data_IF_864072991086
#
_entry.id   IF_864072991086
#
_cell.length_a   1.000
_cell.length_b   1.000
_cell.length_c   1.000
_cell.angle_alpha   90.00
_cell.angle_beta   90.00
_cell.angle_gamma   90.00
#
_symmetry.space_group_name_H-M   'P 1'
#
loop_
_entity.id
_entity.type
_entity.pdbx_description
1 polymer ?
#
# COMPACT_ATOMS: atom_id res chain seq x y z
N UNK A 1 1.79 5.95 -7.98
CA UNK A 1 1.85 5.24 -9.37
C UNK A 1 3.01 3.91 -9.11
N UNK A 2 2.15 2.39 -8.92
CA UNK A 2 3.03 1.41 -8.81
C UNK A 2 3.30 0.69 -9.75
N UNK A 3 4.07 -0.25 -9.94
CA UNK A 3 4.43 -1.01 -11.13
C UNK A 3 3.23 -2.31 -10.71
N UNK A 4 3.11 -3.13 -11.84
CA UNK A 4 1.96 -4.16 -12.06
C UNK A 4 3.10 -5.31 -12.35
N UNK A 5 2.80 -6.36 -11.39
CA UNK A 5 3.82 -7.48 -11.68
C UNK A 5 3.68 -8.29 -12.52
N UNK A 6 3.00 -7.83 -13.78
CA UNK A 6 2.83 -8.74 -15.44
C UNK A 6 3.85 -8.53 -16.01
N UNK A 7 4.57 -9.83 -17.01
CA UNK A 7 5.51 -9.59 -17.47
C UNK A 7 6.34 -8.01 -18.36
N UNK A 8 5.00 -7.36 -18.72
CA UNK A 8 4.63 -5.98 -19.30
C UNK A 8 5.26 -4.80 -18.20
N UNK A 9 4.82 -5.25 -16.69
CA UNK A 9 5.17 -3.88 -15.59
C UNK A 9 4.77 -2.38 -16.21
N UNK A 10 3.52 -2.74 -16.19
CA UNK A 10 2.77 -1.52 -16.83
C UNK A 10 2.70 -0.65 -15.05
N UNK A 11 3.28 0.72 -15.35
CA UNK A 11 2.94 1.42 -14.37
C UNK A 11 1.25 1.63 -13.76
N UNK A 12 0.66 1.64 -12.87
CA UNK A 12 -0.56 1.14 -12.39
C UNK A 12 -0.78 2.32 -11.73
N UNK A 13 -2.27 2.85 -10.93
CA UNK A 13 -2.37 3.58 -9.82
C UNK A 13 -3.59 2.04 -9.54
N UNK A 14 -3.80 1.39 -9.96
CA UNK A 14 -4.86 0.35 -9.47
C UNK A 14 -4.66 -0.70 -8.75
N UNK A 15 -5.09 -1.20 -7.35
CA UNK A 15 -4.42 -2.04 -6.39
C UNK A 15 -5.85 -2.77 -6.32
N UNK A 16 -5.46 -3.84 -6.69
CA UNK A 16 -6.28 -5.71 -6.28
C UNK A 16 -6.33 -5.48 -4.54
N UNK A 17 -7.42 -5.68 -4.49
CA UNK A 17 -7.56 -5.73 -2.80
C UNK A 17 -7.31 -7.07 -2.24
N UNK A 18 -8.11 -7.88 -2.98
CA UNK A 18 -7.64 -9.45 -2.70
C UNK A 18 -6.33 -9.98 -2.80
N UNK A 19 -5.29 -10.12 -4.01
CA UNK A 19 -4.36 -10.08 -4.01
C UNK A 19 -3.22 -9.30 -3.58
N UNK A 20 -3.53 -8.34 -2.97
CA UNK A 20 -2.74 -7.26 -2.27
C UNK A 20 -1.19 -6.45 -3.77
N UNK A 21 -1.84 -6.60 -4.96
CA UNK A 21 -1.01 -6.13 -5.30
C UNK A 21 -1.15 -5.30 -6.56
N UNK A 22 -0.44 -4.08 -7.14
CA UNK A 22 -0.86 -3.32 -8.27
C UNK A 22 -1.23 -4.12 -9.80
N UNK A 23 -2.09 -3.59 -9.77
CA UNK A 23 -2.99 -4.81 -11.39
C UNK A 23 -2.99 -3.50 -12.43
N UNK A 24 -2.44 -3.81 -13.51
CA UNK A 24 -2.43 -2.63 -14.99
C UNK A 24 -4.15 -2.98 -15.45
N UNK A 25 -4.43 -2.20 -16.30
CA UNK A 25 -5.52 -2.13 -17.02
C UNK A 25 -6.26 -3.79 -17.58
N UNK A 26 -4.90 -4.16 -18.15
CA UNK A 26 -4.36 -5.63 -18.76
C UNK A 26 -4.84 -6.69 -17.93
N UNK A 27 -4.18 -6.53 -16.53
CA UNK A 27 -4.59 -7.28 -15.93
C UNK A 27 -5.35 -7.44 -14.65
N UNK A 28 -6.29 -6.28 -14.79
CA UNK A 28 -7.55 -6.38 -14.43
C UNK A 28 -8.51 -7.53 -14.75
N UNK A 29 -8.87 -7.43 -16.30
CA UNK A 29 -9.48 -7.95 -17.10
C UNK A 29 -9.17 -9.27 -17.62
N UNK A 30 -7.82 -9.87 -17.67
CA UNK A 30 -7.59 -11.10 -17.97
C UNK A 30 -6.93 -12.11 -16.72
N UNK A 31 -6.59 -11.29 -15.33
CA UNK A 31 -6.11 -11.89 -14.52
C UNK A 31 -7.16 -11.86 -13.22
N UNK A 32 -8.15 -10.67 -12.98
CA UNK A 32 -8.50 -10.15 -11.99
C UNK A 32 -10.03 -10.17 -12.31
N UNK A 33 -10.72 -10.39 -13.19
CA UNK A 33 -11.85 -10.37 -13.45
C UNK A 33 -12.69 -10.10 -12.51
N UNK A 34 -12.62 -11.18 -11.40
CA UNK A 34 -13.42 -11.09 -10.26
C UNK A 34 -13.09 -10.13 -9.00
N UNK A 35 -12.11 -10.24 -9.03
CA UNK A 35 -11.43 -9.90 -7.36
C UNK A 35 -11.38 -7.80 -7.70
N UNK A 36 -12.16 -7.37 -6.29
CA UNK A 36 -12.17 -5.93 -6.24
C UNK A 36 -10.77 -5.17 -6.02
N UNK A 37 -10.32 -4.35 -7.44
CA UNK A 37 -9.55 -3.81 -7.82
C UNK A 37 -10.12 -2.17 -7.88
N UNK A 38 -9.27 -1.75 -7.31
CA UNK A 38 -9.46 -0.10 -6.79
C UNK A 38 -8.49 0.74 -6.76
N UNK A 39 -8.81 2.40 -6.40
CA UNK A 39 -7.28 2.84 -6.40
C UNK A 39 -6.72 2.68 -4.85
N UNK A 40 -5.04 2.61 -4.98
CA UNK A 40 -4.39 2.12 -3.75
C UNK A 40 -4.79 3.07 -2.69
N UNK A 41 -4.99 4.58 -3.09
CA UNK A 41 -5.52 5.22 -2.11
C UNK A 41 -6.78 4.59 -1.30
N UNK A 42 -7.86 4.34 -1.86
CA UNK A 42 -9.08 3.41 -1.16
C UNK A 42 -8.76 2.70 -0.71
N UNK A 43 -8.00 1.82 -1.10
CA UNK A 43 -7.38 0.26 -0.46
C UNK A 43 -6.71 1.23 1.34
N UNK A 44 -5.89 1.75 1.59
CA UNK A 44 -5.32 2.13 2.48
C UNK A 44 -6.20 3.07 3.56
N UNK A 45 -7.01 3.64 2.42
CA UNK A 45 -8.56 4.42 3.53
C UNK A 45 -9.42 2.97 4.20
N UNK A 46 -9.81 2.09 3.07
CA UNK A 46 -10.68 1.13 3.82
C UNK A 46 -10.44 -0.07 4.62
N UNK A 47 -8.32 0.04 4.78
CA UNK A 47 -8.24 -0.56 5.89
C UNK A 47 -7.57 0.23 7.22
N UNK A 48 -8.99 1.18 7.29
CA UNK A 48 -9.43 2.32 8.58
C UNK A 48 -8.48 1.86 9.52
N UNK A 49 -6.51 2.41 9.81
CA UNK A 49 -6.20 3.12 10.93
C UNK A 49 -6.95 4.54 10.64
N UNK A 50 -7.75 5.12 11.69
CA UNK A 50 -7.28 6.26 12.07
C UNK A 50 -6.00 6.96 11.86
N UNK A 51 -5.89 7.67 11.21
CA UNK A 51 -4.64 8.72 11.49
C UNK A 51 -3.96 8.99 12.73
N UNK A 52 -4.55 9.39 13.68
CA UNK A 52 -3.89 9.24 15.07
C UNK A 52 -3.76 7.92 15.13
N UNK A 53 -4.48 7.14 15.20
CA UNK A 53 -4.44 5.32 15.73
C UNK A 53 -2.88 5.27 15.20
N UNK A 54 -2.68 5.68 13.79
CA UNK A 54 -1.67 5.16 12.96
C UNK A 54 -0.22 5.85 13.58
N UNK A 55 -0.27 7.37 14.05
CA UNK A 55 0.63 7.67 14.39
C UNK A 55 0.80 7.87 15.62
N UNK A 56 0.03 7.00 16.90
CA UNK A 56 0.14 6.73 17.53
C UNK A 56 1.10 5.52 17.90
N UNK A 57 0.64 4.55 17.07
CA UNK A 57 1.02 3.11 16.93
C UNK A 57 2.78 3.49 16.28
N UNK A 58 2.86 4.10 15.64
CA UNK A 58 4.27 3.92 14.89
C UNK A 58 5.12 4.85 16.20
N UNK A 59 4.80 5.90 16.76
CA UNK A 59 5.30 6.64 18.02
C UNK A 59 5.53 5.51 19.00
N UNK A 60 5.20 4.47 19.14
CA UNK A 60 5.90 3.14 19.73
C UNK A 60 5.96 2.17 19.41
N UNK A 61 6.59 2.39 18.23
CA UNK A 61 7.78 1.37 17.55
C UNK A 61 9.40 2.00 17.91
N UNK A 62 10.14 1.20 17.73
CA UNK A 62 12.06 2.22 18.32
C UNK A 62 12.07 2.93 16.92
N UNK A 63 12.46 3.94 17.50
CA UNK A 63 12.97 4.98 16.24
C UNK A 63 14.16 4.24 15.31
N UNK A 64 14.80 3.07 15.51
CA UNK A 64 15.19 2.18 14.31
C UNK A 64 14.99 1.48 13.32
N UNK A 65 13.32 1.27 13.45
CA UNK A 65 12.38 0.91 12.69
C UNK A 65 12.43 1.04 11.29
N UNK A 66 13.24 0.55 10.74
CA UNK A 66 12.76 0.83 9.04
C UNK A 66 11.17 0.79 8.40
N UNK A 67 11.13 2.17 7.37
CA UNK A 67 9.54 1.79 7.10
C UNK A 67 9.12 0.49 6.36
N UNK A 68 9.85 -0.53 6.64
CA UNK A 68 9.35 -2.55 6.08
C UNK A 68 8.51 -2.53 7.13
N UNK A 69 9.33 -2.25 8.88
CA UNK A 69 8.82 -2.66 10.25
C UNK A 69 7.23 -2.11 10.77
N UNK A 70 6.65 -0.82 9.77
CA UNK A 70 5.37 -0.87 10.17
C UNK A 70 4.54 -1.83 9.94
N UNK A 71 4.07 -2.59 10.52
CA UNK A 71 2.87 -3.65 10.54
C UNK A 71 1.57 -3.28 11.04
N UNK A 72 0.79 -3.27 10.02
CA UNK A 72 -0.39 -3.24 10.82
C UNK A 72 -0.81 -4.40 11.79
N UNK A 73 -0.74 -3.86 13.15
CA UNK A 73 -1.56 -4.54 14.52
C UNK A 73 -2.32 -5.88 14.41
N UNK A 74 -3.55 -5.21 13.50
CA UNK A 74 -4.63 -6.42 12.71
C UNK A 74 -4.31 -7.71 12.19
N UNK A 75 -4.02 -7.80 11.05
CA UNK A 75 -3.73 -8.26 9.70
C UNK A 75 -2.39 -8.85 10.07
N UNK A 76 -1.28 -7.60 10.63
CA UNK A 76 0.58 -8.18 10.58
C UNK A 76 1.20 -7.80 9.03
N UNK A 77 0.55 -7.27 8.21
CA UNK A 77 0.43 -7.11 7.03
C UNK A 77 1.66 -5.76 6.71
N UNK A 78 2.00 -5.69 6.25
CA UNK A 78 3.25 -4.02 5.78
C UNK A 78 1.90 -3.08 5.62
N UNK A 79 2.08 -1.90 6.55
CA UNK A 79 1.71 -0.86 5.93
C UNK A 79 1.91 0.22 5.09
N UNK A 80 3.89 -0.09 4.69
CA UNK A 80 4.33 0.49 3.58
C UNK A 80 4.02 -0.43 2.10
N UNK A 81 4.03 0.03 1.58
CA UNK A 81 4.49 -0.88 0.10
C UNK A 81 5.48 -0.90 -0.46
N UNK A 82 5.70 -1.67 -0.86
CA UNK A 82 7.52 -2.15 -1.45
C UNK A 82 8.34 -1.21 -2.13
N UNK A 83 9.38 -0.89 -1.95
CA UNK A 83 10.04 0.50 -2.22
C UNK A 83 9.61 0.62 -3.50
N UNK A 84 9.71 -0.15 -4.19
CA UNK A 84 9.35 -0.37 -6.06
C UNK A 84 8.17 0.41 -6.27
N UNK A 85 7.21 0.76 -5.42
CA UNK A 85 6.07 1.25 -5.40
C UNK A 85 6.06 3.09 -5.17
N UNK A 86 6.44 3.82 -6.50
CA UNK A 86 6.53 5.42 -6.43
C UNK A 86 4.87 5.23 -6.04
N UNK A 87 4.61 5.71 -4.83
CA UNK A 87 3.51 6.51 -4.71
C UNK A 87 3.17 7.36 -3.98
N UNK A 88 2.69 8.59 -4.53
CA UNK A 88 2.87 10.34 -3.89
C UNK A 88 2.29 10.16 -2.75
N UNK A 89 1.38 9.05 -2.11
CA UNK A 89 1.09 8.64 -1.15
C UNK A 89 2.01 7.97 -0.17
N UNK A 90 2.56 7.36 -0.43
CA UNK A 90 3.77 6.56 0.12
C UNK A 90 4.86 7.47 0.63
N UNK A 91 5.00 8.51 0.10
CA UNK A 91 5.98 9.95 0.04
C UNK A 91 5.19 10.45 1.37
N UNK A 92 4.01 11.08 0.86
CA UNK A 92 3.00 11.88 1.95
C UNK A 92 2.88 10.89 3.37
N UNK A 93 2.99 9.90 3.33
CA UNK A 93 2.84 9.05 4.75
C UNK A 93 4.67 8.79 5.01
N UNK A 94 5.49 8.24 4.46
CA UNK A 94 6.92 8.57 4.65
C UNK A 94 6.99 10.00 5.59
N UNK A 95 6.82 11.01 4.94
CA UNK A 95 6.97 12.55 5.66
C UNK A 95 6.07 12.46 6.83
N UNK A 96 5.15 11.84 7.23
CA UNK A 96 4.28 12.23 7.83
C UNK A 96 4.62 11.77 8.71
N UNK A 97 5.48 10.36 8.91
CA UNK A 97 5.75 9.61 10.07
C UNK A 97 7.04 9.45 10.23
N UNK A 98 8.20 9.94 9.56
CA UNK A 98 9.58 10.76 9.33
C UNK A 98 9.47 11.35 10.73
N UNK A 99 8.61 11.96 11.17
CA UNK A 99 8.57 13.14 12.20
C UNK A 99 9.29 13.37 13.47
#
# INVERSE_FOLDING_TARGET
MGLCKCPKRRVTNQFCFEHRVCVCENCMVTNHPICVVQSYLQWLQDNVFHWSCLDHYARQLPSTTAPRGYTCPSCKSPLFPAPNLISPVADVLKEKLAG
#
